data_IF_096818081069
#
_entry.id   IF_096818081069
#
_cell.length_a   1.000
_cell.length_b   1.000
_cell.length_c   1.000
_cell.angle_alpha   90.00
_cell.angle_beta   90.00
_cell.angle_gamma   90.00
#
_symmetry.space_group_name_H-M   'P 1'
#
loop_
_entity.id
_entity.type
_entity.pdbx_description
1 polymer ?
#
# COMPACT_ATOMS: atom_id res chain seq x y z
N UNK A 1 -19.75 -8.46 2.94
CA UNK A 1 -19.35 -7.81 1.90
C UNK A 1 -18.01 -8.69 1.55
N UNK A 2 -17.94 -8.90 0.03
CA UNK A 2 -17.11 -10.31 -0.35
C UNK A 2 -15.84 -8.85 0.23
N UNK A 3 -14.60 -9.39 0.58
CA UNK A 3 -13.33 -8.33 0.33
C UNK A 3 -12.81 -8.36 -1.20
N UNK A 4 -12.59 -6.65 -1.08
CA UNK A 4 -12.47 -6.40 -2.91
C UNK A 4 -11.03 -6.74 -2.90
N UNK A 5 -10.17 -6.86 -3.76
CA UNK A 5 -9.15 -7.62 -4.26
C UNK A 5 -7.99 -6.48 -3.67
N UNK A 6 -8.59 -5.27 -3.92
CA UNK A 6 -7.84 -4.17 -3.64
C UNK A 6 -7.51 -4.01 -2.40
N UNK A 7 -8.58 -4.08 -1.11
CA UNK A 7 -8.41 -4.37 0.37
C UNK A 7 -7.66 -5.16 1.00
N UNK A 8 -7.78 -6.57 0.13
CA UNK A 8 -6.71 -7.73 0.47
C UNK A 8 -5.06 -7.53 0.11
N UNK A 9 -4.75 -6.59 -1.11
CA UNK A 9 -3.60 -5.91 -0.58
C UNK A 9 -3.00 -5.09 -0.61
N UNK A 10 -3.96 -4.15 0.05
CA UNK A 10 -3.84 -2.70 0.79
C UNK A 10 -3.59 -3.84 2.57
N UNK A 11 -4.45 -4.43 2.70
CA UNK A 11 -3.56 -5.44 3.92
C UNK A 11 -2.38 -5.78 4.26
N UNK A 12 -2.58 -6.78 3.00
CA UNK A 12 -0.82 -7.21 3.25
C UNK A 12 -0.20 -6.36 2.95
N UNK A 13 -0.42 -4.83 2.27
CA UNK A 13 1.12 -4.19 2.40
C UNK A 13 1.01 -2.93 3.88
N UNK A 14 0.10 -2.90 4.33
CA UNK A 14 0.01 -2.64 6.08
C UNK A 14 0.79 -3.57 6.89
N UNK A 15 0.90 -4.86 7.20
CA UNK A 15 1.58 -6.07 7.33
C UNK A 15 2.95 -5.42 6.94
N UNK A 16 3.04 -5.53 5.46
CA UNK A 16 4.42 -5.56 5.00
C UNK A 16 5.55 -4.19 5.64
N UNK A 17 4.90 -3.05 5.37
CA UNK A 17 5.26 -1.79 6.10
C UNK A 17 5.52 -1.89 7.46
N UNK A 18 5.04 -2.60 8.64
CA UNK A 18 5.13 -2.25 9.53
C UNK A 18 6.25 -3.89 10.19
N UNK A 19 6.61 -4.37 9.25
CA UNK A 19 7.72 -5.13 9.46
C UNK A 19 9.20 -4.38 8.93
N UNK A 20 8.73 -4.04 8.15
CA UNK A 20 9.61 -2.92 7.61
C UNK A 20 10.44 -1.83 8.92
N UNK A 21 9.61 -1.72 9.96
CA UNK A 21 9.22 -0.54 11.13
C UNK A 21 8.48 0.43 10.76
N UNK A 22 8.01 0.75 9.95
CA UNK A 22 7.19 1.62 9.22
C UNK A 22 5.95 1.78 9.74
N UNK A 23 5.14 3.17 10.34
CA UNK A 23 3.93 2.76 10.65
C UNK A 23 2.80 2.69 9.47
N UNK A 24 1.54 2.52 9.63
CA UNK A 24 0.63 1.69 8.70
C UNK A 24 -0.08 2.76 7.53
N UNK A 25 0.41 4.18 8.04
CA UNK A 25 -0.05 5.35 7.34
C UNK A 25 1.21 5.08 5.65
N UNK A 26 2.29 4.57 5.77
CA UNK A 26 3.18 4.03 4.83
C UNK A 26 2.30 3.51 3.55
N UNK A 27 1.66 2.40 3.61
CA UNK A 27 0.93 1.48 3.02
C UNK A 27 -0.06 2.88 2.25
N UNK A 28 -0.99 3.68 2.67
CA UNK A 28 -1.26 4.58 2.06
C UNK A 28 -0.88 5.17 1.18
N UNK A 29 0.42 5.70 1.47
CA UNK A 29 1.18 6.70 0.53
C UNK A 29 2.03 5.70 -0.55
N UNK A 30 1.84 4.39 -0.66
CA UNK A 30 2.70 3.76 -1.25
C UNK A 30 1.45 3.52 -2.59
N UNK A 31 0.69 3.16 -1.99
CA UNK A 31 -0.80 2.65 -2.99
C UNK A 31 -1.02 3.44 -3.62
N UNK A 32 -1.15 4.96 -3.19
CA UNK A 32 -1.72 6.20 -3.83
C UNK A 32 -0.58 6.43 -4.99
N UNK A 33 0.84 6.16 -4.72
CA UNK A 33 1.88 6.14 -5.63
C UNK A 33 1.82 5.48 -6.86
N UNK A 34 1.69 4.21 -6.35
CA UNK A 34 1.45 3.06 -7.54
C UNK A 34 0.15 2.86 -8.03
N UNK A 35 -0.73 3.36 -7.60
CA UNK A 35 -2.44 2.78 -8.09
C UNK A 35 -3.03 4.46 -8.57
N UNK A 36 -3.02 5.52 -7.56
CA UNK A 36 -3.68 6.69 -8.29
C UNK A 36 -2.39 7.85 -9.02
N UNK A 37 -1.17 7.81 -8.92
CA UNK A 37 -0.42 8.41 -9.34
C UNK A 37 0.54 8.10 -10.86
N UNK A 38 0.34 6.40 -10.74
CA UNK A 38 0.90 5.90 -11.34
C UNK A 38 2.36 5.94 -11.56
N UNK A 39 3.04 5.91 -10.51
CA UNK A 39 4.64 6.63 -11.35
C UNK A 39 5.55 5.22 -11.34
N UNK A 40 6.52 5.89 -12.25
CA UNK A 40 7.28 4.45 -12.87
C UNK A 40 8.67 4.59 -12.61
N UNK A 41 8.96 5.92 -11.76
CA UNK A 41 10.42 6.22 -10.72
C UNK A 41 10.15 6.22 -9.35
N UNK A 42 11.34 6.56 -8.78
CA UNK A 42 11.48 6.78 -7.12
C UNK A 42 12.00 7.99 -6.90
N UNK A 43 13.37 8.13 -8.33
CA UNK A 43 13.78 9.30 -8.46
C UNK A 43 12.65 11.19 -8.89
#
# INVERSE_FOLDING_TARGET
MKPSIHSLVHQTMQKWVLEQGEKKFRADQIWEWLYRKRVQSFE
#
